data_IF_686077762265
#
_entry.id   IF_686077762265
#
_cell.length_a   1.000
_cell.length_b   1.000
_cell.length_c   1.000
_cell.angle_alpha   90.00
_cell.angle_beta   90.00
_cell.angle_gamma   90.00
#
_symmetry.space_group_name_H-M   'P 1'
#
loop_
_entity.id
_entity.type
_entity.pdbx_description
1 polymer ?
#
# COMPACT_ATOMS: atom_id res chain seq x y z
N UNK A 1 -47.66 -0.76 -6.56
CA UNK A 1 -47.08 -0.17 -7.93
C UNK A 1 -45.89 -0.59 -8.10
N UNK A 2 -45.74 -1.79 -8.91
CA UNK A 2 -44.33 -2.54 -9.64
C UNK A 2 -42.91 -1.40 -9.86
N UNK A 3 -41.73 -1.79 -9.56
CA UNK A 3 -41.25 -2.07 -10.74
C UNK A 3 -39.47 -1.99 -10.00
N UNK A 4 -39.02 -2.95 -9.70
CA UNK A 4 -37.66 -3.60 -10.93
C UNK A 4 -36.62 -3.11 -10.63
N UNK A 5 -35.33 -3.57 -9.88
CA UNK A 5 -34.33 -4.60 -11.01
C UNK A 5 -33.22 -3.91 -11.42
N UNK A 6 -32.37 -4.19 -10.82
CA UNK A 6 -30.74 -4.38 -11.64
C UNK A 6 -29.66 -3.55 -11.85
N UNK A 7 -29.74 -2.57 -10.42
CA UNK A 7 -28.39 -1.95 -10.16
C UNK A 7 -27.66 -2.07 -9.19
N UNK A 8 -27.22 -3.19 -8.86
CA UNK A 8 -25.73 -3.53 -8.21
C UNK A 8 -25.15 -5.13 -8.52
N UNK A 9 -25.69 -6.14 -9.25
CA UNK A 9 -25.07 -7.13 -9.70
C UNK A 9 -23.57 -7.31 -10.23
N UNK A 10 -23.23 -6.05 -10.53
CA UNK A 10 -21.65 -6.25 -10.44
C UNK A 10 -20.82 -5.65 -8.89
N UNK A 11 -21.80 -6.33 -8.25
CA UNK A 11 -20.20 -6.59 -7.24
C UNK A 11 -19.40 -7.24 -7.76
N UNK A 12 -18.47 -6.95 -7.95
CA UNK A 12 -16.98 -7.00 -8.44
C UNK A 12 -16.18 -8.32 -7.61
N UNK A 13 -16.53 -9.46 -8.62
CA UNK A 13 -15.96 -10.57 -7.45
C UNK A 13 -14.66 -10.48 -7.41
N UNK A 14 -13.55 -10.02 -6.56
CA UNK A 14 -12.36 -9.70 -6.32
C UNK A 14 -12.56 -10.94 -5.40
N UNK A 15 -12.15 -11.95 -5.83
CA UNK A 15 -12.29 -12.99 -4.96
C UNK A 15 -11.68 -12.78 -3.49
N UNK A 16 -11.46 -13.41 -2.80
CA UNK A 16 -10.55 -13.14 -1.46
C UNK A 16 -9.03 -13.56 -2.00
N UNK A 17 -9.15 -14.75 -2.63
CA UNK A 17 -8.15 -15.13 -3.52
C UNK A 17 -7.07 -14.04 -4.25
N UNK A 18 -7.71 -13.23 -4.72
CA UNK A 18 -7.41 -12.20 -5.40
C UNK A 18 -6.87 -11.10 -4.84
N UNK A 19 -7.54 -10.72 -3.86
CA UNK A 19 -7.04 -9.15 -2.74
C UNK A 19 -6.38 -9.97 -2.39
N UNK A 20 -5.90 -11.39 -1.41
CA UNK A 20 -4.64 -11.83 -1.20
C UNK A 20 -3.49 -11.12 -1.78
N UNK A 21 -3.62 -12.36 -3.22
CA UNK A 21 -2.30 -11.68 -3.90
C UNK A 21 -1.81 -10.08 -4.51
N UNK A 22 -3.24 -9.59 -4.33
CA UNK A 22 -2.69 -7.94 -3.88
C UNK A 22 -2.40 -7.52 -3.08
N UNK A 23 -2.23 -7.75 -2.10
CA UNK A 23 -1.88 -7.51 -1.04
C UNK A 23 -0.99 -8.07 -0.32
N UNK A 24 -0.47 -9.22 -0.49
CA UNK A 24 0.85 -10.00 -0.23
C UNK A 24 1.70 -9.16 -1.25
N UNK A 25 1.45 -8.58 -2.55
CA UNK A 25 2.34 -7.91 -3.73
C UNK A 25 3.01 -7.32 -3.00
N UNK A 26 1.78 -6.09 -2.69
CA UNK A 26 1.70 -4.45 -2.21
C UNK A 26 2.96 -4.84 -1.00
N UNK A 27 2.37 -5.95 0.10
CA UNK A 27 3.75 -5.85 1.43
C UNK A 27 5.01 -6.62 0.51
N UNK A 28 4.81 -7.12 -0.60
CA UNK A 28 6.57 -7.67 -0.36
C UNK A 28 6.95 -6.66 -1.15
N UNK A 29 6.42 -5.64 -2.31
CA UNK A 29 7.02 -4.02 -2.57
C UNK A 29 7.69 -3.52 -1.16
N UNK A 30 6.41 -3.38 -0.13
CA UNK A 30 6.94 -2.59 0.69
C UNK A 30 7.91 -3.34 1.60
N UNK A 31 7.96 -4.84 1.51
CA UNK A 31 9.33 -4.91 2.25
C UNK A 31 10.84 -4.38 1.62
N UNK A 32 10.60 -4.98 0.17
CA UNK A 32 11.89 -4.37 -0.58
C UNK A 32 12.40 -3.22 -0.26
N UNK A 33 11.40 -1.98 -0.60
CA UNK A 33 11.47 -0.95 -0.66
C UNK A 33 12.09 -0.32 1.01
N UNK A 34 11.96 -0.76 1.96
CA UNK A 34 11.98 -0.78 2.97
C UNK A 34 13.30 -1.40 3.64
N UNK A 35 13.42 -2.30 3.39
CA UNK A 35 14.99 -3.37 2.81
C UNK A 35 15.82 -2.17 2.35
N UNK A 36 15.81 -2.33 1.06
CA UNK A 36 16.37 -1.50 0.06
C UNK A 36 17.16 -0.07 0.60
N UNK A 37 16.08 0.20 1.39
CA UNK A 37 16.28 1.95 1.44
C UNK A 37 16.98 2.32 3.02
N UNK A 38 16.85 0.92 3.42
CA UNK A 38 17.18 0.99 5.19
C UNK A 38 18.42 0.66 5.40
N UNK A 39 18.70 -0.58 4.50
CA UNK A 39 20.03 -1.27 4.36
C UNK A 39 21.22 -0.55 3.55
N UNK A 40 21.06 0.22 3.15
CA UNK A 40 21.64 0.98 1.71
C UNK A 40 23.13 1.38 2.44
N UNK A 41 23.59 1.10 1.17
CA UNK A 41 24.90 1.44 1.63
C UNK A 41 25.19 2.53 1.16
N UNK A 42 24.50 3.25 0.31
CA UNK A 42 24.16 4.91 -0.53
C UNK A 42 23.63 5.45 0.95
N UNK A 43 24.81 6.55 1.69
CA UNK A 43 24.05 7.39 2.66
C UNK A 43 22.96 8.52 2.28
N UNK A 44 22.77 8.77 1.05
CA UNK A 44 21.47 9.35 0.26
C UNK A 44 19.95 8.68 0.74
N UNK A 45 20.23 7.49 0.53
CA UNK A 45 19.00 6.51 0.52
C UNK A 45 18.97 5.92 2.06
N UNK A 46 20.07 5.62 2.40
CA UNK A 46 19.99 5.52 4.12
C UNK A 46 19.17 6.96 4.95
N UNK A 47 19.51 8.25 4.50
CA UNK A 47 18.99 9.09 5.23
C UNK A 47 17.66 9.50 4.78
N UNK A 48 17.43 9.05 3.62
CA UNK A 48 16.09 9.41 3.39
C UNK A 48 14.99 8.56 4.46
N UNK A 49 15.62 7.39 4.97
CA UNK A 49 14.69 6.68 5.82
C UNK A 49 14.51 7.23 7.41
N UNK A 50 15.57 7.98 7.26
CA UNK A 50 15.81 9.17 8.63
C UNK A 50 14.90 10.34 8.73
N UNK A 51 14.99 10.89 7.03
CA UNK A 51 14.21 12.19 7.14
C UNK A 51 12.64 11.77 7.15
N UNK A 52 11.89 10.57 6.61
CA UNK A 52 10.94 10.55 6.69
C UNK A 52 10.62 10.19 8.22
N UNK A 53 11.37 9.39 8.85
CA UNK A 53 10.94 9.33 10.30
C UNK A 53 10.87 11.07 11.04
N UNK A 54 11.48 11.34 10.92
CA UNK A 54 11.51 12.99 11.28
C UNK A 54 10.10 13.98 11.03
N UNK A 55 9.67 13.67 9.44
CA UNK A 55 8.83 14.29 8.46
C UNK A 55 7.46 13.40 9.14
N UNK A 56 7.51 12.14 9.69
CA UNK A 56 6.25 11.51 10.04
C UNK A 56 6.06 11.74 11.56
N UNK A 57 7.08 12.64 12.04
CA UNK A 57 6.73 12.72 13.63
C UNK A 57 6.08 14.43 14.48
N UNK A 58 5.56 14.95 13.44
CA UNK A 58 4.44 15.60 13.40
C UNK A 58 4.76 17.33 13.33
N UNK A 59 4.36 18.53 13.31
CA UNK A 59 2.91 18.20 12.23
C UNK A 59 3.43 19.02 10.62
N UNK A 60 2.29 18.58 9.96
CA UNK A 60 2.23 19.54 8.87
C UNK A 60 1.07 20.27 9.43
N UNK A 61 1.04 21.78 9.28
CA UNK A 61 0.37 22.17 9.29
C UNK A 61 -1.27 22.37 9.25
#
# INVERSE_FOLDING_TARGET
MTTRNGLNLAASHDSLAARAVAITFAALIGVVVLGGVGFSHVSAMHNATHDVRHANAFPCH
#
